data_IF_440379955546
#
_entry.id   IF_440379955546
#
_cell.length_a   1.000
_cell.length_b   1.000
_cell.length_c   1.000
_cell.angle_alpha   90.00
_cell.angle_beta   90.00
_cell.angle_gamma   90.00
#
_symmetry.space_group_name_H-M   'P 1'
#
loop_
_entity.id
_entity.type
_entity.pdbx_description
1 polymer ?
#
# COMPACT_ATOMS: atom_id res chain seq x y z
N UNK A 1 -7.81 7.06 7.61
CA UNK A 1 -6.63 6.05 7.71
C UNK A 1 -6.96 6.09 9.67
N UNK A 2 -6.43 4.87 9.77
CA UNK A 2 -6.67 4.88 11.29
C UNK A 2 -5.26 5.62 11.82
N UNK A 3 -5.65 6.33 12.79
CA UNK A 3 -4.90 7.02 13.62
C UNK A 3 -4.15 6.20 15.16
N UNK A 4 -5.63 6.05 15.92
CA UNK A 4 -5.22 5.62 17.07
C UNK A 4 -6.08 4.43 16.70
N UNK A 5 -5.86 3.49 18.06
CA UNK A 5 -6.58 2.39 18.02
C UNK A 5 -6.69 1.76 19.69
N UNK A 6 -6.75 1.76 20.57
CA UNK A 6 -6.89 1.70 21.91
C UNK A 6 -8.37 0.67 22.56
N UNK A 7 -7.62 -0.14 23.25
CA UNK A 7 -8.44 -0.98 24.35
C UNK A 7 -9.11 0.12 25.37
N UNK A 8 -10.36 0.28 25.01
CA UNK A 8 -11.14 1.16 26.25
C UNK A 8 -12.54 0.50 26.73
N UNK A 9 -13.05 0.64 28.20
CA UNK A 9 -14.04 0.10 28.44
C UNK A 9 -14.48 -1.18 27.72
N UNK A 10 -14.05 -2.17 27.80
CA UNK A 10 -14.16 -3.69 26.95
C UNK A 10 -14.18 -3.64 25.35
N UNK A 11 -14.20 -2.51 24.47
CA UNK A 11 -14.37 -2.62 23.16
C UNK A 11 -12.93 -1.63 22.56
N UNK A 12 -12.90 -1.64 21.58
CA UNK A 12 -11.65 -1.07 20.52
C UNK A 12 -12.39 0.54 20.70
N UNK A 13 -11.96 1.78 21.19
CA UNK A 13 -11.53 3.17 21.10
C UNK A 13 -10.60 3.66 19.71
N UNK A 14 -11.31 3.55 18.34
CA UNK A 14 -10.56 4.01 17.62
C UNK A 14 -10.58 5.56 16.38
N UNK A 15 -9.96 5.98 16.36
CA UNK A 15 -10.00 7.39 15.84
C UNK A 15 -9.56 7.46 13.93
N UNK A 16 -10.04 7.72 13.26
CA UNK A 16 -9.66 7.70 11.96
C UNK A 16 -9.63 9.20 11.58
N UNK A 17 -8.43 9.47 10.79
CA UNK A 17 -8.88 11.09 10.59
C UNK A 17 -7.62 10.90 9.15
N UNK A 18 -7.62 12.46 8.37
CA UNK A 18 -6.80 12.51 7.41
C UNK A 18 -6.45 14.36 7.42
N UNK A 19 -5.46 14.04 6.63
CA UNK A 19 -4.46 15.65 6.56
C UNK A 19 -5.29 17.07 6.46
N UNK A 20 -6.58 16.68 5.79
CA UNK A 20 -7.48 17.73 4.99
C UNK A 20 -8.13 18.01 7.09
N UNK A 21 -7.73 17.59 7.84
CA UNK A 21 -8.55 17.54 9.66
C UNK A 21 -9.46 16.85 9.83
N UNK A 22 -9.92 16.42 9.44
CA UNK A 22 -11.15 15.81 9.67
C UNK A 22 -10.79 14.27 10.59
N UNK A 23 -11.66 14.11 11.18
CA UNK A 23 -11.90 13.19 12.59
C UNK A 23 -12.70 12.39 12.91
N UNK A 24 -12.68 11.12 12.97
CA UNK A 24 -13.75 10.27 13.51
C UNK A 24 -13.74 9.38 14.02
N UNK A 25 -13.90 9.60 15.43
CA UNK A 25 -14.26 8.19 16.97
C UNK A 25 -15.11 7.09 16.63
N UNK A 26 -14.74 6.17 16.69
CA UNK A 26 -15.45 5.14 16.67
C UNK A 26 -15.50 4.40 18.49
N UNK A 27 -16.46 4.14 19.22
CA UNK A 27 -16.15 3.08 19.84
C UNK A 27 -16.80 1.46 19.64
N UNK A 28 -15.77 0.60 19.16
CA UNK A 28 -16.61 -0.48 18.50
C UNK A 28 -16.84 -0.28 17.07
N UNK A 29 -17.86 -0.46 16.58
CA UNK A 29 -18.50 -0.06 15.18
C UNK A 29 -19.14 0.92 15.31
N UNK A 30 -19.69 1.77 16.61
CA UNK A 30 -20.56 2.96 16.53
C UNK A 30 -19.28 4.31 16.73
N UNK A 31 -19.72 4.67 15.46
CA UNK A 31 -19.65 6.49 15.27
C UNK A 31 -19.81 6.94 16.78
N UNK A 32 -18.69 7.64 17.66
CA UNK A 32 -19.54 8.47 18.66
C UNK A 32 -18.64 9.85 18.66
N UNK A 33 -18.32 10.47 17.76
CA UNK A 33 -17.51 11.84 17.96
C UNK A 33 -17.42 11.83 16.37
N UNK A 34 -17.73 13.19 15.76
CA UNK A 34 -17.11 13.59 14.32
C UNK A 34 -16.46 14.97 14.50
N UNK A 35 -15.42 15.02 14.16
CA UNK A 35 -14.69 16.60 14.00
C UNK A 35 -14.36 17.09 12.18
N UNK A 36 -15.25 18.06 11.90
CA UNK A 36 -15.35 18.56 10.07
C UNK A 36 -13.76 18.87 10.23
N UNK A 37 -13.33 18.68 9.11
CA UNK A 37 -12.42 19.14 8.04
C UNK A 37 -12.01 20.76 8.39
N UNK A 38 -11.02 21.94 9.19
CA UNK A 38 -10.59 22.47 9.46
C UNK A 38 -9.77 23.27 8.70
N UNK A 39 -9.52 24.13 8.37
CA UNK A 39 -8.19 25.02 7.92
C UNK A 39 -7.21 25.32 9.21
N UNK A 40 -7.65 25.28 10.38
CA UNK A 40 -6.75 25.31 11.37
C UNK A 40 -6.06 23.42 12.08
N UNK A 41 -5.02 23.30 11.99
CA UNK A 41 -4.48 21.80 12.40
C UNK A 41 -3.69 22.18 13.38
N UNK A 42 -3.13 23.00 13.88
CA UNK A 42 -2.38 23.34 14.48
C UNK A 42 -2.53 23.07 16.38
N UNK A 43 -3.81 23.14 16.43
CA UNK A 43 -4.55 22.96 18.27
C UNK A 43 -4.72 21.84 18.15
N UNK A 44 -4.59 20.93 19.73
CA UNK A 44 -5.12 19.74 20.01
C UNK A 44 -6.56 19.75 19.95
N UNK A 45 -7.07 18.52 19.18
CA UNK A 45 -8.60 18.21 19.09
C UNK A 45 -8.85 17.32 19.99
N UNK A 46 -10.08 17.97 20.80
CA UNK A 46 -11.24 17.09 21.55
C UNK A 46 -11.81 16.67 21.09
N UNK A 47 -12.28 15.49 21.38
CA UNK A 47 -13.44 14.63 21.10
C UNK A 47 -14.23 14.55 22.32
N UNK A 48 -15.59 14.99 22.32
CA UNK A 48 -16.54 14.70 23.60
C UNK A 48 -17.72 13.66 23.20
N UNK A 49 -17.59 12.70 24.19
CA UNK A 49 -19.05 11.44 23.73
C UNK A 49 -19.23 10.69 25.08
N UNK A 50 -20.48 10.50 24.69
CA UNK A 50 -21.29 9.95 26.22
C UNK A 50 -21.40 8.46 26.16
N UNK A 51 -21.44 7.65 26.73
CA UNK A 51 -21.68 6.36 26.95
C UNK A 51 -22.60 5.73 27.91
N UNK A 52 -23.56 5.35 27.52
CA UNK A 52 -24.49 4.47 28.95
C UNK A 52 -24.27 2.88 28.90
N UNK A 53 -24.11 3.09 30.66
CA UNK A 53 -23.84 1.79 31.21
C UNK A 53 -25.17 0.97 31.53
N UNK A 54 -25.26 0.18 31.27
CA UNK A 54 -26.09 -0.82 32.35
C UNK A 54 -25.58 -1.69 33.52
N UNK A 55 -26.18 -0.76 34.33
CA UNK A 55 -25.50 -1.86 35.43
C UNK A 55 -26.64 -2.64 35.94
N UNK A 56 -26.37 -3.71 35.75
CA UNK A 56 -27.01 -4.85 36.79
C UNK A 56 -26.91 -4.55 38.39
N UNK A 57 -28.32 -4.06 39.27
CA UNK A 57 -28.24 -4.58 40.59
C UNK A 57 -27.86 -5.66 40.89
N UNK A 58 -26.96 -6.11 42.11
CA UNK A 58 -26.45 -7.26 42.62
C UNK A 58 -28.05 -7.63 43.14
N UNK A 59 -28.14 -8.95 42.78
CA UNK A 59 -29.60 -9.52 43.21
C UNK A 59 -28.99 -9.46 44.66
N UNK A 60 -29.51 -9.48 45.66
CA UNK A 60 -29.22 -9.91 47.17
C UNK A 60 -29.18 -11.30 47.51
N UNK A 61 -28.06 -12.04 47.30
CA UNK A 61 -28.27 -13.61 48.01
C UNK A 61 -27.86 -13.05 49.51
N UNK A 62 -28.90 -12.81 50.07
CA UNK A 62 -29.70 -12.81 51.46
C UNK A 62 -30.04 -14.28 51.92
N UNK A 63 -28.78 -14.58 52.48
CA UNK A 63 -28.82 -15.60 53.68
C UNK A 63 -30.32 -16.27 54.14
N UNK A 64 -29.78 -18.20 53.42
CA UNK A 64 -30.74 -18.71 54.41
C UNK A 64 -30.47 -19.00 55.37
N UNK A 65 -31.83 -18.63 55.74
CA UNK A 65 -31.95 -19.39 57.59
C UNK A 65 -33.69 -19.96 57.57
N UNK A 66 -33.89 -21.04 57.20
CA UNK A 66 -35.43 -21.53 58.05
C UNK A 66 -36.51 -20.83 58.62
N UNK A 67 -37.83 -21.23 57.87
CA UNK A 67 -38.64 -21.72 57.94
C UNK A 67 -39.89 -20.37 58.25
N UNK A 68 -40.91 -21.04 57.56
CA UNK A 68 -42.53 -21.20 57.80
C UNK A 68 -43.37 -20.48 56.33
N UNK A 69 -44.17 -21.31 55.96
CA UNK A 69 -45.29 -21.40 54.91
C UNK A 69 -45.98 -19.71 55.13
N UNK A 70 -46.11 -19.22 54.24
CA UNK A 70 -47.08 -18.73 53.82
C UNK A 70 -47.34 -17.56 52.51
N UNK A 71 -47.96 -18.47 51.91
CA UNK A 71 -48.95 -17.90 50.87
C UNK A 71 -49.20 -16.45 50.52
N UNK A 72 -48.05 -15.86 49.71
CA UNK A 72 -48.88 -14.39 49.23
C UNK A 72 -48.04 -14.50 47.94
N UNK A 73 -48.41 -14.46 46.77
CA UNK A 73 -48.00 -14.02 45.32
C UNK A 73 -48.12 -12.16 45.21
N UNK A 74 -46.73 -12.03 45.27
CA UNK A 74 -46.66 -10.88 45.09
C UNK A 74 -45.47 -10.45 44.31
N UNK A 75 -45.86 -10.13 43.02
CA UNK A 75 -44.98 -10.21 41.72
C UNK A 75 -43.68 -9.14 42.09
N UNK A 76 -42.60 -9.64 42.09
CA UNK A 76 -41.45 -9.79 41.88
C UNK A 76 -41.38 -8.55 40.74
N UNK A 77 -41.51 -6.86 41.03
CA UNK A 77 -40.91 -6.03 40.25
C UNK A 77 -39.44 -6.12 39.49
N UNK A 78 -39.44 -6.66 38.26
CA UNK A 78 -37.69 -6.33 37.85
C UNK A 78 -37.14 -4.84 38.45
N UNK A 79 -36.13 -5.02 39.17
CA UNK A 79 -35.64 -3.90 39.60
C UNK A 79 -34.95 -3.51 37.93
N UNK A 80 -35.62 -1.54 37.78
CA UNK A 80 -35.10 -1.62 36.50
C UNK A 80 -33.69 -0.90 36.51
N UNK A 81 -32.87 -1.07 34.91
CA UNK A 81 -31.72 -1.20 35.06
C UNK A 81 -31.24 0.08 35.52
N UNK A 82 -30.74 0.69 36.33
CA UNK A 82 -29.45 1.56 36.66
C UNK A 82 -28.54 1.57 35.29
N UNK A 83 -29.24 2.79 34.58
CA UNK A 83 -28.05 3.48 33.38
C UNK A 83 -27.58 4.90 33.79
N UNK A 84 -26.25 4.23 33.93
CA UNK A 84 -24.86 5.28 34.40
C UNK A 84 -24.44 5.68 33.25
N UNK A 85 -24.27 7.28 32.57
CA UNK A 85 -24.40 8.02 32.02
C UNK A 85 -22.48 8.27 32.07
N UNK A 86 -21.59 7.74 31.23
CA UNK A 86 -20.56 8.25 31.45
C UNK A 86 -19.82 9.11 30.74
N UNK A 87 -19.01 10.31 30.51
CA UNK A 87 -18.71 11.52 30.18
C UNK A 87 -17.13 10.87 29.68
N UNK A 88 -16.71 10.73 28.41
CA UNK A 88 -15.49 10.78 27.79
C UNK A 88 -14.95 11.66 26.95
N UNK A 89 -13.39 11.71 27.42
CA UNK A 89 -12.85 12.87 26.47
C UNK A 89 -11.67 11.92 26.13
N UNK A 90 -11.41 12.51 25.06
CA UNK A 90 -9.91 12.25 24.22
C UNK A 90 -9.86 13.01 23.48
N UNK A 91 -8.38 13.63 23.92
CA UNK A 91 -7.36 14.60 23.33
C UNK A 91 -6.82 14.34 22.79
N UNK A 92 -6.25 14.65 21.54
CA UNK A 92 -5.47 14.63 20.54
C UNK A 92 -4.28 15.44 19.70
N UNK A 93 -2.70 15.69 20.16
CA UNK A 93 -2.00 16.33 19.73
C UNK A 93 -2.05 15.47 18.25
N UNK A 94 -1.84 16.19 17.35
CA UNK A 94 -1.47 15.00 16.32
C UNK A 94 -0.77 16.26 15.13
N UNK A 95 0.46 15.89 14.62
CA UNK A 95 1.28 16.36 14.26
C UNK A 95 1.69 15.80 12.91
N UNK A 96 1.56 16.35 11.30
CA UNK A 96 1.35 15.33 10.30
C UNK A 96 3.12 14.88 9.78
N UNK A 97 4.12 15.93 10.00
CA UNK A 97 5.45 15.90 9.19
C UNK A 97 6.49 16.36 10.44
N UNK A 98 7.18 15.79 10.98
CA UNK A 98 6.91 13.92 10.73
C UNK A 98 5.84 13.56 11.71
N UNK A 99 4.82 12.34 11.21
CA UNK A 99 3.76 12.03 12.06
C UNK A 99 4.06 11.84 13.05
N UNK A 100 3.03 12.45 14.20
CA UNK A 100 3.74 12.02 15.80
C UNK A 100 1.93 12.19 16.23
N UNK A 101 1.40 11.28 16.68
CA UNK A 101 -0.05 11.53 17.40
C UNK A 101 0.60 11.37 19.27
N UNK A 102 0.22 12.40 20.09
CA UNK A 102 -0.50 12.15 21.22
C UNK A 102 -1.72 12.11 21.96
N UNK A 103 -2.05 11.40 22.84
CA UNK A 103 -3.47 11.65 22.93
C UNK A 103 -3.48 10.96 24.42
N UNK A 104 -4.52 11.26 24.98
CA UNK A 104 -4.94 11.36 26.04
C UNK A 104 -6.75 11.06 26.37
N UNK A 105 -6.81 9.76 26.93
CA UNK A 105 -8.39 9.71 27.44
C UNK A 105 -8.95 9.80 28.62
N UNK A 106 -9.96 10.53 28.72
CA UNK A 106 -10.40 10.71 30.41
C UNK A 106 -11.71 10.51 30.64
N UNK A 107 -11.94 9.58 31.52
CA UNK A 107 -13.54 9.19 31.79
C UNK A 107 -13.94 10.03 33.45
N UNK A 108 -15.03 10.92 33.47
CA UNK A 108 -15.33 11.83 34.35
C UNK A 108 -14.46 12.87 35.24
N UNK A 109 -13.28 13.12 34.28
CA UNK A 109 -12.10 14.12 34.47
C UNK A 109 -10.86 13.49 35.19
N UNK A 110 -11.24 12.43 34.94
CA UNK A 110 -9.94 11.24 35.35
C UNK A 110 -9.51 10.79 34.29
N UNK A 111 -7.90 10.81 34.26
CA UNK A 111 -6.85 10.06 32.98
C UNK A 111 -7.01 8.57 33.28
N UNK A 112 -7.30 8.36 31.83
CA UNK A 112 -7.65 6.39 31.98
C UNK A 112 -6.63 5.76 31.06
N UNK A 113 -5.96 6.35 30.11
CA UNK A 113 -4.97 6.17 29.33
C UNK A 113 -4.09 7.44 29.24
N UNK A 114 -2.78 7.01 28.33
CA UNK A 114 -2.44 8.47 27.83
C UNK A 114 -1.37 7.47 26.92
N UNK A 115 -0.68 7.92 25.51
CA UNK A 115 0.41 7.05 24.89
C UNK A 115 0.49 8.20 23.66
N UNK A 116 1.61 7.74 22.52
CA UNK A 116 2.21 8.29 21.93
C UNK A 116 1.74 7.12 20.46
N UNK A 117 1.85 7.63 19.41
CA UNK A 117 2.16 6.83 18.24
C UNK A 117 2.71 7.31 17.09
N UNK A 118 3.90 6.60 16.12
CA UNK A 118 4.43 7.42 15.36
C UNK A 118 4.61 6.59 14.28
N UNK A 119 5.28 6.74 13.15
CA UNK A 119 4.55 6.60 11.35
C UNK A 119 5.21 5.18 11.93
N UNK A 120 6.02 4.64 12.07
CA UNK A 120 7.01 3.00 12.36
C UNK A 120 5.39 2.23 12.95
N UNK A 121 4.83 2.91 13.96
CA UNK A 121 3.53 2.11 14.64
C UNK A 121 2.10 2.40 13.64
N UNK A 122 1.98 2.98 12.49
CA UNK A 122 1.73 3.01 11.67
C UNK A 122 1.87 1.87 10.46
N UNK A 123 2.87 2.13 10.11
CA UNK A 123 3.61 0.93 9.42
C UNK A 123 3.47 -0.52 9.12
N UNK A 124 3.42 -0.82 10.71
CA UNK A 124 3.42 -1.99 11.27
C UNK A 124 1.82 -2.41 11.32
N UNK A 125 0.87 -1.58 11.31
CA UNK A 125 -0.17 -1.85 11.97
C UNK A 125 -0.71 -2.64 11.07
N UNK A 126 -0.85 -3.84 11.60
CA UNK A 126 -2.63 -5.19 10.93
C UNK A 126 -3.98 -4.52 9.98
N UNK A 127 -3.93 -4.26 8.85
CA UNK A 127 -5.34 -3.93 8.78
C UNK A 127 -6.07 -5.02 8.96
N UNK A 128 -7.70 -4.08 9.85
CA UNK A 128 -8.75 -5.06 9.81
C UNK A 128 -9.21 -5.39 8.45
N UNK A 129 -9.92 -6.62 8.44
CA UNK A 129 -10.67 -7.04 7.26
C UNK A 129 -11.56 -6.37 7.31
N UNK A 130 -11.99 -5.43 6.11
CA UNK A 130 -13.23 -5.33 5.74
C UNK A 130 -14.03 -5.65 6.13
N UNK A 131 -15.16 -5.49 6.56
CA UNK A 131 -16.65 -6.00 6.73
C UNK A 131 -16.80 -6.05 5.42
N UNK A 132 -17.35 -7.35 4.78
CA UNK A 132 -17.91 -7.61 3.72
C UNK A 132 -18.85 -6.53 3.55
N UNK A 133 -19.17 -5.45 3.58
CA UNK A 133 -20.31 -4.69 3.02
C UNK A 133 -20.56 -5.35 1.40
N UNK A 134 -21.96 -5.87 1.33
CA UNK A 134 -22.69 -6.25 -0.03
C UNK A 134 -22.31 -5.26 -1.02
N UNK A 135 -20.68 -6.11 -1.78
CA UNK A 135 -20.24 -5.25 -2.95
C UNK A 135 -21.46 -5.46 -4.50
N UNK A 136 -22.29 -4.34 -4.93
CA UNK A 136 -22.46 -4.30 -5.82
C UNK A 136 -21.42 -4.72 -6.95
N UNK A 137 -22.50 -5.45 -8.07
CA UNK A 137 -21.04 -6.18 -9.16
C UNK A 137 -20.54 -5.08 -9.97
N UNK A 138 -19.10 -4.89 -9.59
CA UNK A 138 -18.50 -4.11 -10.31
C UNK A 138 -17.70 -4.04 -11.23
N UNK A 139 -17.40 -4.18 -12.17
CA UNK A 139 -16.16 -4.82 -12.80
C UNK A 139 -15.04 -5.81 -12.47
N UNK A 140 -14.30 -5.14 -11.76
CA UNK A 140 -13.10 -5.53 -10.11
C UNK A 140 -14.40 -6.52 -9.74
N UNK A 141 -15.49 -6.87 -9.45
CA UNK A 141 -15.93 -8.00 -8.88
C UNK A 141 -15.79 -8.76 -10.01
N UNK A 142 -16.08 -9.14 -11.48
CA UNK A 142 -15.33 -9.98 -11.97
C UNK A 142 -14.40 -10.49 -12.03
N UNK A 143 -13.38 -9.54 -12.10
CA UNK A 143 -11.95 -9.97 -12.01
C UNK A 143 -11.70 -10.53 -10.71
N UNK A 144 -12.33 -10.25 -9.59
CA UNK A 144 -12.25 -11.08 -8.19
C UNK A 144 -12.93 -12.42 -8.41
N UNK A 145 -13.91 -12.56 -9.24
CA UNK A 145 -14.53 -13.66 -9.70
C UNK A 145 -13.57 -14.55 -10.60
N UNK A 146 -13.07 -14.08 -11.26
CA UNK A 146 -11.90 -14.54 -12.52
C UNK A 146 -10.36 -15.28 -11.61
N UNK A 147 -10.06 -14.24 -10.46
CA UNK A 147 -9.30 -14.69 -9.25
C UNK A 147 -9.49 -15.98 -8.81
N UNK A 148 -11.16 -15.99 -8.09
CA UNK A 148 -11.27 -17.09 -7.20
C UNK A 148 -11.67 -18.30 -8.23
N UNK A 149 -12.04 -18.40 -9.51
CA UNK A 149 -11.73 -19.11 -10.31
C UNK A 149 -10.25 -19.70 -10.40
N UNK A 150 -8.88 -18.89 -10.03
CA UNK A 150 -8.02 -19.28 -10.30
C UNK A 150 -7.34 -19.84 -9.21
N UNK A 151 -8.43 -20.53 -8.28
CA UNK A 151 -8.10 -21.13 -6.74
C UNK A 151 -6.85 -22.01 -7.21
N UNK A 152 -6.93 -22.83 -8.24
CA UNK A 152 -5.48 -23.59 -8.69
C UNK A 152 -3.94 -22.45 -8.61
N UNK A 153 -3.76 -21.70 -8.01
CA UNK A 153 -2.81 -20.61 -7.76
C UNK A 153 -1.22 -21.75 -8.43
N UNK A 154 -1.08 -22.58 -7.77
CA UNK A 154 0.25 -22.96 -8.53
C UNK A 154 0.27 -23.40 -9.75
N UNK A 155 -0.50 -24.26 -10.30
CA UNK A 155 -1.07 -24.36 -11.64
C UNK A 155 -0.64 -23.44 -12.46
N UNK A 156 -1.54 -22.67 -12.38
CA UNK A 156 -1.95 -20.88 -12.81
C UNK A 156 -0.21 -20.35 -13.18
N UNK A 157 0.38 -20.33 -12.15
CA UNK A 157 1.66 -19.47 -12.25
C UNK A 157 2.94 -20.65 -13.06
N UNK A 158 2.70 -21.86 -12.84
CA UNK A 158 3.34 -22.55 -13.66
C UNK A 158 2.86 -22.57 -15.37
N UNK A 159 1.59 -22.38 -15.90
CA UNK A 159 1.18 -22.18 -17.06
C UNK A 159 1.98 -20.69 -17.49
N UNK A 160 1.54 -19.75 -16.60
CA UNK A 160 1.90 -18.12 -17.45
C UNK A 160 3.01 -18.11 -17.46
N UNK A 161 4.08 -18.92 -16.26
CA UNK A 161 5.43 -18.81 -16.81
C UNK A 161 5.89 -19.43 -17.87
N UNK A 162 4.99 -20.68 -18.60
CA UNK A 162 5.44 -21.56 -19.51
C UNK A 162 5.09 -20.59 -20.46
N UNK A 163 4.14 -20.07 -20.28
CA UNK A 163 3.45 -19.02 -21.67
C UNK A 163 4.59 -18.12 -22.02
N UNK A 164 4.73 -17.33 -20.56
CA UNK A 164 6.16 -16.09 -20.93
C UNK A 164 7.41 -16.69 -21.68
N UNK A 165 7.75 -17.64 -20.83
CA UNK A 165 9.22 -18.00 -21.49
C UNK A 165 8.85 -18.54 -22.81
N UNK A 166 7.91 -19.37 -23.29
CA UNK A 166 7.47 -19.89 -24.72
C UNK A 166 7.28 -18.08 -25.84
N UNK A 167 6.83 -17.40 -25.28
CA UNK A 167 6.64 -15.95 -26.26
C UNK A 167 7.67 -15.14 -25.85
N UNK A 168 8.89 -15.11 -24.94
CA UNK A 168 10.51 -14.66 -25.24
C UNK A 168 11.13 -15.18 -25.52
N UNK A 169 11.20 -16.61 -25.79
CA UNK A 169 11.85 -17.88 -26.78
C UNK A 169 11.62 -17.46 -28.46
N UNK A 170 10.38 -16.77 -28.75
CA UNK A 170 10.11 -16.71 -30.29
C UNK A 170 11.04 -15.12 -30.29
N UNK A 171 10.96 -14.43 -29.59
CA UNK A 171 12.24 -13.38 -29.75
C UNK A 171 13.70 -13.82 -29.85
N UNK A 172 13.86 -14.63 -28.32
CA UNK A 172 15.02 -14.25 -28.35
C UNK A 172 15.45 -16.28 -28.26
N UNK A 173 16.89 -16.38 -28.06
CA UNK A 173 17.58 -17.99 -27.54
C UNK A 173 16.38 -18.29 -26.61
N UNK A 174 15.95 -19.69 -26.15
CA UNK A 174 15.71 -20.53 -25.60
C UNK A 174 16.45 -19.95 -23.65
N UNK A 175 17.77 -19.94 -24.15
CA UNK A 175 18.50 -19.97 -23.01
C UNK A 175 18.51 -18.62 -22.39
N UNK A 176 18.62 -17.44 -23.78
CA UNK A 176 18.48 -16.04 -23.02
C UNK A 176 17.57 -15.87 -22.51
N UNK A 177 16.01 -16.20 -23.05
CA UNK A 177 14.95 -16.21 -22.37
C UNK A 177 14.57 -16.61 -21.77
N UNK A 178 14.89 -17.74 -20.95
CA UNK A 178 15.09 -18.33 -19.56
C UNK A 178 16.05 -17.16 -18.75
N UNK A 179 16.86 -16.95 -18.85
CA UNK A 179 17.94 -16.15 -18.03
C UNK A 179 17.40 -14.68 -18.13
N UNK A 180 16.33 -14.20 -18.61
CA UNK A 180 15.71 -12.70 -18.63
C UNK A 180 14.54 -12.94 -18.14
N UNK A 181 13.95 -13.89 -18.02
CA UNK A 181 12.55 -14.70 -16.86
C UNK A 181 13.31 -14.62 -15.73
N UNK A 182 14.72 -15.00 -15.44
CA UNK A 182 15.01 -15.41 -13.97
C UNK A 182 15.10 -13.94 -13.56
N UNK A 183 15.89 -12.61 -13.99
CA UNK A 183 16.24 -11.67 -14.00
C UNK A 183 14.68 -11.45 -13.46
N UNK A 184 13.89 -11.21 -14.15
CA UNK A 184 12.25 -10.29 -13.65
C UNK A 184 11.74 -11.24 -12.88
N UNK A 185 12.08 -12.80 -12.43
CA UNK A 185 11.72 -13.15 -10.89
C UNK A 185 12.22 -12.47 -10.06
N UNK A 186 13.45 -12.29 -10.22
CA UNK A 186 14.52 -11.82 -8.84
C UNK A 186 14.34 -10.00 -9.11
N UNK A 187 13.45 -9.37 -10.03
CA UNK A 187 12.87 -8.36 -9.82
C UNK A 187 11.65 -8.41 -9.07
N UNK A 188 11.02 -9.43 -9.01
CA UNK A 188 9.46 -9.45 -8.44
C UNK A 188 9.84 -9.79 -6.59
N UNK A 189 10.54 -10.76 -6.62
CA UNK A 189 11.16 -11.04 -5.37
C UNK A 189 11.45 -9.89 -4.41
N UNK A 190 12.14 -8.82 -5.37
CA UNK A 190 12.47 -7.73 -4.58
C UNK A 190 10.95 -7.15 -3.96
N UNK A 191 9.99 -7.09 -4.35
CA UNK A 191 8.59 -6.43 -4.03
C UNK A 191 8.13 -6.96 -3.00
N UNK A 192 8.24 -8.47 -2.90
CA UNK A 192 7.90 -9.47 -1.89
C UNK A 192 8.93 -9.04 -1.00
N UNK A 193 10.10 -9.32 -1.14
CA UNK A 193 10.77 -8.65 0.23
C UNK A 193 10.23 -7.34 0.82
N UNK A 194 10.19 -6.10 0.28
CA UNK A 194 9.62 -5.11 0.85
C UNK A 194 8.41 -5.69 1.18
N UNK A 195 7.05 -6.31 0.93
CA UNK A 195 5.95 -6.37 1.57
C UNK A 195 5.95 -7.15 2.69
N UNK A 196 7.05 -8.01 2.45
CA UNK A 196 7.15 -9.06 3.94
C UNK A 196 8.36 -8.03 5.16
N UNK A 197 8.86 -7.15 4.88
CA UNK A 197 9.54 -6.41 5.56
C UNK A 197 8.15 -5.40 6.39
N UNK A 198 7.38 -5.10 5.90
CA UNK A 198 6.14 -4.86 6.35
C UNK A 198 5.05 -5.65 6.61
N UNK A 199 5.45 -6.96 7.13
CA UNK A 199 4.66 -7.79 7.71
C UNK A 199 3.41 -7.97 6.80
N UNK A 200 3.25 -7.35 5.18
CA UNK A 200 2.28 -7.89 4.62
C UNK A 200 2.10 -9.16 3.75
N UNK A 201 0.54 -10.09 3.59
CA UNK A 201 0.57 -11.27 3.31
C UNK A 201 1.04 -11.39 2.03
N UNK A 202 1.63 -12.30 1.36
CA UNK A 202 2.33 -12.49 -0.15
C UNK A 202 1.03 -13.54 -0.93
N UNK A 203 0.80 -13.62 -1.83
CA UNK A 203 0.56 -14.71 -2.76
C UNK A 203 1.60 -15.37 -3.69
N UNK A 204 2.28 -14.63 -3.94
CA UNK A 204 3.63 -14.96 -4.35
C UNK A 204 3.15 -14.02 -5.88
N UNK A 205 4.69 -14.89 -6.90
CA UNK A 205 4.49 -14.45 -7.89
C UNK A 205 3.85 -14.52 -9.48
N UNK A 206 3.45 -14.37 -10.19
CA UNK A 206 2.50 -14.44 -11.59
C UNK A 206 3.45 -13.57 -12.47
N UNK A 207 3.91 -14.70 -13.50
CA UNK A 207 4.30 -13.99 -14.55
C UNK A 207 3.85 -13.91 -15.55
N UNK A 208 3.10 -12.76 -16.31
CA UNK A 208 2.62 -12.60 -17.43
C UNK A 208 2.87 -12.04 -18.44
N UNK A 209 2.76 -13.48 -19.73
CA UNK A 209 3.19 -12.70 -20.99
C UNK A 209 3.45 -11.82 -21.70
N UNK A 210 4.48 -10.91 -22.23
CA UNK A 210 4.75 -8.99 -22.56
C UNK A 210 4.43 -8.58 -21.70
N UNK A 211 3.46 -8.51 -20.06
CA UNK A 211 3.24 -7.42 -18.88
C UNK A 211 4.62 -7.90 -17.90
N UNK A 212 5.12 -8.56 -18.03
CA UNK A 212 6.43 -9.10 -16.90
C UNK A 212 5.68 -9.55 -15.99
N UNK A 213 6.22 -9.75 -14.72
CA UNK A 213 6.15 -9.74 -13.08
C UNK A 213 4.81 -9.16 -12.50
N UNK A 214 4.25 -9.68 -11.54
CA UNK A 214 3.05 -9.16 -11.31
C UNK A 214 3.47 -9.56 -9.47
N UNK A 215 4.18 -9.33 -8.27
CA UNK A 215 3.62 -9.62 -7.12
C UNK A 215 2.73 -9.00 -6.33
N UNK A 216 1.99 -9.97 -5.93
CA UNK A 216 0.26 -9.82 -5.21
C UNK A 216 0.89 -10.18 -3.56
N UNK A 217 -0.09 -8.98 -3.07
CA UNK A 217 -0.57 -8.80 -1.77
C UNK A 217 -1.94 -8.93 -1.26
N UNK A 218 -2.78 -9.37 -0.29
CA UNK A 218 -3.97 -9.25 -0.04
C UNK A 218 -3.80 -7.88 1.02
N UNK A 219 -2.43 -7.36 1.74
CA UNK A 219 -2.34 -6.58 2.52
C UNK A 219 -2.58 -5.05 2.31
N UNK A 220 -3.15 -4.01 3.27
CA UNK A 220 -3.63 -2.91 2.72
C UNK A 220 -2.17 -2.03 2.93
N UNK A 221 -1.81 -0.84 2.29
CA UNK A 221 -0.70 -0.24 1.94
C UNK A 221 -1.29 0.95 3.52
N UNK A 222 -0.42 1.83 4.23
CA UNK A 222 -0.88 2.26 5.34
C UNK A 222 -0.26 3.65 4.78
N UNK A 223 0.66 3.62 4.68
CA UNK A 223 1.93 4.65 3.88
C UNK A 223 2.30 5.04 2.60
N UNK A 224 2.86 6.24 2.44
CA UNK A 224 3.03 6.73 1.21
C UNK A 224 4.66 5.81 0.75
N UNK A 225 5.32 6.43 2.14
CA UNK A 225 6.95 5.00 2.38
C UNK A 225 6.72 3.56 2.24
N UNK A 226 6.00 2.62 2.75
CA UNK A 226 5.35 1.35 2.05
C UNK A 226 5.17 1.01 0.63
N UNK A 227 4.30 2.48 0.47
CA UNK A 227 4.30 2.65 -1.29
C UNK A 227 5.64 2.23 -2.26
N UNK A 228 6.18 3.42 -1.40
CA UNK A 228 7.60 3.59 -2.09
C UNK A 228 8.65 2.58 -2.46
N UNK A 229 8.71 2.35 -0.87
CA UNK A 229 9.86 1.25 -0.63
C UNK A 229 8.90 -0.73 -1.32
N UNK A 230 8.25 -0.39 -1.36
CA UNK A 230 7.62 -1.86 -2.25
C UNK A 230 7.63 -1.30 -3.57
N UNK A 231 7.90 -0.66 -4.16
CA UNK A 231 8.10 -0.03 -5.81
C UNK A 231 9.30 0.39 -5.95
N UNK A 232 10.38 0.16 -5.49
CA UNK A 232 11.69 0.46 -5.71
C UNK A 232 12.52 -0.72 -5.41
N UNK A 233 11.89 -1.53 -4.64
CA UNK A 233 12.92 -2.65 -4.42
C UNK A 233 12.68 -4.14 -5.65
N UNK A 234 11.49 -3.42 -5.80
CA UNK A 234 11.67 -4.49 -7.35
C UNK A 234 12.69 -4.04 -8.58
N UNK A 235 12.86 -3.17 -8.80
CA UNK A 235 13.87 -2.18 -9.82
C UNK A 235 15.39 -2.31 -8.95
N UNK A 236 15.19 -2.15 -7.84
CA UNK A 236 16.82 -1.95 -7.05
C UNK A 236 17.53 -4.04 -7.38
N UNK A 237 16.31 -4.57 -6.75
CA UNK A 237 17.08 -6.20 -7.36
C UNK A 237 17.32 -6.39 -8.70
N UNK A 238 16.85 -5.95 -9.29
CA UNK A 238 17.00 -5.72 -10.95
C UNK A 238 18.37 -5.41 -11.05
N UNK A 239 18.51 -4.00 -10.37
CA UNK A 239 19.88 -3.67 -10.61
C UNK A 239 21.05 -3.99 -9.72
N UNK A 240 20.57 -5.04 -8.53
CA UNK A 240 21.77 -6.00 -8.30
C UNK A 240 21.97 -7.05 -9.32
N UNK A 241 20.87 -8.21 -10.03
CA UNK A 241 21.71 -8.64 -11.13
C UNK A 241 22.36 -8.04 -11.88
N UNK A 242 21.67 -7.21 -12.92
CA UNK A 242 22.42 -6.51 -13.72
C UNK A 242 23.87 -6.10 -13.56
N UNK A 243 24.14 -5.99 -12.25
CA UNK A 243 25.45 -5.94 -11.40
C UNK A 243 26.46 -7.10 -11.38
N UNK A 244 25.74 -8.08 -11.17
CA UNK A 244 25.92 -9.20 -11.32
C UNK A 244 26.07 -9.87 -12.43
N UNK A 245 25.74 -9.44 -13.66
CA UNK A 245 25.71 -10.10 -14.83
C UNK A 245 26.73 -9.30 -15.65
N UNK A 246 27.32 -8.15 -15.46
CA UNK A 246 28.84 -6.72 -15.42
C UNK A 246 29.61 -7.62 -15.23
N UNK A 247 29.39 -7.82 -13.44
CA UNK A 247 30.63 -8.61 -13.09
C UNK A 247 30.61 -9.79 -13.99
N UNK A 248 29.84 -10.88 -13.82
CA UNK A 248 30.04 -12.04 -14.81
C UNK A 248 30.74 -11.99 -16.43
N UNK A 249 30.93 -10.97 -16.92
CA UNK A 249 30.98 -10.34 -17.95
C UNK A 249 32.52 -9.64 -17.77
N UNK A 250 32.94 -9.29 -16.89
CA UNK A 250 34.34 -8.92 -16.66
C UNK A 250 35.37 -10.08 -16.29
N UNK A 251 34.03 -11.16 -15.51
CA UNK A 251 35.20 -12.63 -15.55
C UNK A 251 35.29 -13.19 -16.29
N UNK A 252 34.19 -13.63 -17.22
CA UNK A 252 34.35 -14.14 -18.28
C UNK A 252 34.46 -14.02 -19.71
N UNK A 253 34.56 -12.84 -19.96
CA UNK A 253 34.64 -12.20 -21.11
C UNK A 253 33.57 -13.15 -22.21
N UNK A 254 32.33 -13.21 -21.61
CA UNK A 254 31.20 -14.01 -22.88
C UNK A 254 30.03 -12.94 -22.42
N UNK A 255 29.98 -12.57 -24.58
CA UNK A 255 29.11 -11.39 -24.09
C UNK A 255 27.57 -11.79 -24.17
N UNK A 256 27.32 -13.28 -23.98
CA UNK A 256 25.89 -13.52 -23.18
C UNK A 256 25.80 -12.66 -22.08
N UNK A 257 26.71 -12.25 -21.18
CA UNK A 257 26.28 -12.03 -19.66
C UNK A 257 26.05 -10.18 -19.99
N UNK A 258 27.03 -9.63 -21.33
CA UNK A 258 26.69 -8.73 -21.38
C UNK A 258 25.63 -8.06 -22.01
N UNK A 259 24.70 -8.67 -22.55
CA UNK A 259 23.51 -8.79 -23.36
C UNK A 259 22.42 -8.51 -21.96
N UNK A 260 22.38 -9.85 -21.47
CA UNK A 260 21.27 -9.86 -20.18
C UNK A 260 21.55 -9.07 -19.37
N UNK A 261 22.69 -7.79 -19.01
CA UNK A 261 22.56 -6.77 -18.17
C UNK A 261 22.05 -5.95 -18.87
N UNK A 262 22.31 -5.37 -20.37
CA UNK A 262 21.47 -4.36 -20.60
C UNK A 262 20.27 -4.79 -21.31
N UNK A 263 19.30 -5.85 -20.89
CA UNK A 263 18.40 -6.37 -21.16
C UNK A 263 17.49 -6.05 -20.22
N UNK A 264 18.35 -6.40 -19.37
CA UNK A 264 17.34 -6.61 -17.60
C UNK A 264 17.55 -5.11 -16.93
N UNK A 265 18.35 -4.25 -17.54
CA UNK A 265 18.44 -2.97 -17.38
C UNK A 265 17.56 -1.87 -18.25
N UNK A 266 17.41 -2.21 -19.54
CA UNK A 266 15.87 -1.94 -20.54
C UNK A 266 14.62 -2.37 -19.65
N UNK A 267 14.59 -3.57 -19.26
CA UNK A 267 13.47 -3.80 -18.24
C UNK A 267 12.91 -3.08 -17.05
N UNK A 268 13.83 -3.22 -16.76
CA UNK A 268 13.61 -2.08 -15.09
C UNK A 268 13.58 -0.80 -15.47
N UNK A 269 14.55 -0.38 -16.39
CA UNK A 269 13.86 1.34 -16.66
C UNK A 269 12.62 1.34 -16.99
N UNK A 270 12.20 0.43 -17.95
CA UNK A 270 10.60 0.73 -18.36
C UNK A 270 10.07 0.57 -17.49
N UNK A 271 9.71 -0.86 -16.51
CA UNK A 271 9.43 -0.17 -14.72
C UNK A 271 9.26 0.86 -14.22
N UNK A 272 10.50 1.84 -14.25
CA UNK A 272 10.61 3.19 -13.46
C UNK A 272 10.08 4.13 -14.33
N UNK A 273 9.75 3.71 -15.38
CA UNK A 273 8.94 4.87 -16.34
C UNK A 273 8.01 5.50 -15.60
N UNK A 274 8.08 7.16 -15.13
CA UNK A 274 7.08 8.00 -14.19
C UNK A 274 5.60 7.70 -14.50
N UNK A 275 4.92 6.54 -14.76
CA UNK A 275 3.75 5.97 -15.58
C UNK A 275 2.96 5.03 -14.49
N UNK A 276 2.15 5.25 -14.06
CA UNK A 276 1.08 4.44 -13.78
C UNK A 276 0.69 3.39 -14.36
N UNK A 277 0.32 2.06 -14.22
CA UNK A 277 0.78 1.33 -13.29
C UNK A 277 1.95 0.73 -13.19
N UNK A 278 3.00 1.38 -13.99
CA UNK A 278 4.74 0.96 -13.33
C UNK A 278 5.20 1.46 -12.19
N UNK A 279 6.27 0.61 -11.98
CA UNK A 279 6.61 1.01 -10.38
C UNK A 279 7.22 2.65 -10.18
N UNK A 280 8.00 3.14 -10.89
CA UNK A 280 8.46 4.42 -11.65
C UNK A 280 6.61 5.37 -11.02
N UNK A 281 6.12 5.20 -11.59
CA UNK A 281 4.45 5.75 -11.36
C UNK A 281 3.71 5.61 -10.18
N UNK A 282 4.42 4.68 -9.17
CA UNK A 282 3.90 4.38 -7.77
C UNK A 282 4.24 5.86 -7.02
N UNK A 283 6.06 5.40 -7.01
CA UNK A 283 6.85 6.69 -6.60
C UNK A 283 7.00 7.24 -6.90
N UNK A 284 6.32 8.22 -8.46
CA UNK A 284 5.79 9.32 -8.39
C UNK A 284 4.69 9.91 -7.63
N UNK A 285 3.41 9.11 -7.93
CA UNK A 285 2.34 9.48 -7.29
C UNK A 285 2.24 9.25 -5.95
N UNK A 286 3.08 8.56 -5.23
CA UNK A 286 3.58 8.53 -3.67
C UNK A 286 4.21 10.34 -3.07
N UNK A 287 5.04 10.62 -3.67
CA UNK A 287 6.23 11.80 -3.35
C UNK A 287 5.43 12.79 -3.73
N UNK A 288 4.46 13.26 -4.99
CA UNK A 288 3.67 14.48 -5.25
C UNK A 288 2.42 14.40 -5.01
N UNK A 289 1.86 13.45 -4.18
CA UNK A 289 0.68 13.72 -3.18
C UNK A 289 1.27 14.00 -1.99
N UNK A 290 2.21 13.39 -1.47
CA UNK A 290 2.96 14.08 -0.20
C UNK A 290 2.94 15.41 0.22
N UNK A 291 3.54 16.28 -1.21
CA UNK A 291 3.70 17.52 -1.26
C UNK A 291 2.27 18.40 -1.28
N UNK A 292 1.75 17.77 -2.59
CA UNK A 292 -0.01 18.10 -2.25
C UNK A 292 -0.93 17.85 -3.34
N UNK A 293 -1.98 17.53 -2.76
CA UNK A 293 -2.90 17.03 -3.63
C UNK A 293 -2.99 17.01 -5.01
N UNK A 294 -3.38 18.84 -4.78
CA UNK A 294 -3.66 19.50 -6.38
C UNK A 294 -1.99 18.94 -7.03
N UNK A 295 -0.78 18.87 -6.94
CA UNK A 295 0.60 19.09 -6.76
C UNK A 295 0.46 17.46 -8.01
N UNK A 296 0.32 16.49 -6.95
CA UNK A 296 0.34 14.88 -7.10
C UNK A 296 -0.87 14.99 -8.40
N UNK A 297 -2.06 15.50 -8.13
CA UNK A 297 -2.99 15.66 -9.53
C UNK A 297 -2.35 16.03 -10.93
N UNK A 298 -1.50 17.01 -11.04
CA UNK A 298 -1.11 17.46 -12.17
C UNK A 298 -0.21 16.73 -12.65
N UNK A 299 0.82 15.79 -11.57
CA UNK A 299 2.15 15.08 -11.68
C UNK A 299 1.75 14.33 -12.69
N UNK A 300 0.88 13.45 -12.02
CA UNK A 300 0.55 12.13 -12.39
C UNK A 300 -0.37 12.67 -13.91
N UNK A 301 -1.34 13.43 -13.73
CA UNK A 301 -1.84 14.08 -15.09
C UNK A 301 -1.40 13.99 -16.58
N UNK A 302 0.36 14.76 -16.11
CA UNK A 302 1.34 14.94 -17.10
C UNK A 302 2.02 14.32 -17.48
N UNK A 303 2.51 13.06 -16.30
CA UNK A 303 2.57 11.81 -16.39
C UNK A 303 2.20 10.65 -17.34
N UNK A 304 0.70 10.87 -17.10
CA UNK A 304 -0.07 9.92 -17.99
C UNK A 304 0.15 10.61 -19.73
N UNK A 305 -0.39 11.74 -19.57
CA UNK A 305 0.10 12.57 -21.11
C UNK A 305 1.31 12.46 -21.93
N UNK A 306 2.31 12.73 -21.03
CA UNK A 306 3.51 11.75 -21.64
C UNK A 306 3.51 10.31 -21.86
N UNK A 307 3.07 9.27 -21.12
CA UNK A 307 3.16 8.02 -21.32
C UNK A 307 2.36 7.66 -22.82
N UNK A 308 1.12 8.74 -22.60
CA UNK A 308 0.34 8.48 -24.20
C UNK A 308 1.27 9.24 -25.48
N UNK A 309 2.20 9.62 -25.30
CA UNK A 309 3.16 10.33 -26.44
C UNK A 309 4.18 9.17 -26.44
N UNK A 310 4.31 8.88 -25.39
CA UNK A 310 5.83 7.20 -25.42
C UNK A 310 5.20 6.57 -26.13
N UNK A 311 3.85 5.91 -25.93
CA UNK A 311 2.67 4.92 -26.48
C UNK A 311 2.96 4.93 -28.05
N UNK A 312 2.56 6.27 -28.66
CA UNK A 312 2.38 6.90 -29.65
C UNK A 312 3.28 6.55 -30.02
N UNK A 313 4.73 7.28 -30.00
CA UNK A 313 5.91 7.25 -30.39
C UNK A 313 6.64 6.05 -30.91
N UNK A 314 6.44 5.27 -29.95
CA UNK A 314 7.37 3.89 -30.03
C UNK A 314 6.03 2.66 -30.60
N UNK A 315 5.06 3.23 -31.12
CA UNK A 315 4.12 1.80 -31.23
C UNK A 315 3.72 0.60 -30.72
N UNK A 316 4.13 0.95 -29.25
CA UNK A 316 3.66 0.54 -28.07
C UNK A 316 2.14 0.27 -27.66
N UNK A 317 1.41 -0.06 -28.20
CA UNK A 317 -0.07 -0.44 -27.89
C UNK A 317 -0.08 -0.79 -26.36
N UNK A 318 0.39 -2.06 -26.06
CA UNK A 318 0.76 -2.48 -24.51
C UNK A 318 0.67 -1.61 -23.72
N UNK A 319 1.49 -0.55 -23.68
CA UNK A 319 1.92 0.93 -22.90
C UNK A 319 0.60 1.51 -22.85
N UNK A 320 -0.32 1.60 -24.04
CA UNK A 320 -1.66 2.55 -24.18
C UNK A 320 -2.29 1.90 -23.06
N UNK A 321 -2.34 0.42 -23.34
CA UNK A 321 -3.29 -0.27 -22.34
C UNK A 321 -3.40 -0.11 -21.00
N UNK A 322 -2.42 -0.18 -20.59
CA UNK A 322 -1.45 0.30 -19.07
C UNK A 322 -1.95 1.67 -19.04
N UNK A 323 -1.54 2.83 -19.67
CA UNK A 323 -1.98 3.85 -19.36
C UNK A 323 -3.65 4.08 -18.94
N UNK A 324 -4.18 3.32 -19.91
CA UNK A 324 -5.57 3.27 -19.69
C UNK A 324 -6.00 2.44 -17.72
N UNK A 325 -5.61 1.83 -17.79
CA UNK A 325 -5.48 1.51 -15.85
C UNK A 325 -5.04 2.49 -15.51
N UNK A 326 -3.87 3.42 -15.45
CA UNK A 326 -3.80 4.03 -14.75
C UNK A 326 -4.50 5.04 -14.56
N UNK A 327 -4.95 5.73 -16.01
CA UNK A 327 -5.95 6.76 -15.59
C UNK A 327 -7.04 6.27 -14.75
N UNK A 328 -7.43 5.34 -14.70
CA UNK A 328 -8.55 4.78 -13.46
C UNK A 328 -8.02 5.11 -12.29
N UNK A 329 -6.60 4.59 -12.17
CA UNK A 329 -6.40 4.66 -10.91
C UNK A 329 -5.89 6.12 -10.18
N UNK A 330 -5.72 7.19 -11.19
CA UNK A 330 -5.68 8.67 -10.83
C UNK A 330 -7.02 8.93 -10.65
N UNK A 331 -8.01 8.71 -11.59
CA UNK A 331 -9.68 9.11 -10.92
C UNK A 331 -9.91 8.65 -9.47
N UNK A 332 -9.98 7.63 -9.52
CA UNK A 332 -10.12 7.16 -8.00
C UNK A 332 -9.01 7.37 -6.96
N UNK A 333 -7.85 8.07 -7.15
CA UNK A 333 -6.97 8.48 -5.67
C UNK A 333 -7.26 9.62 -5.50
N UNK A 334 -7.59 11.21 -6.97
CA UNK A 334 -8.35 11.84 -6.65
C UNK A 334 -9.59 12.30 -6.28
N UNK A 335 -10.48 11.48 -6.74
CA UNK A 335 -11.81 11.33 -6.01
C UNK A 335 -11.75 10.77 -4.38
N UNK A 336 -11.10 10.30 -3.92
CA UNK A 336 -10.74 10.03 -2.63
C UNK A 336 -9.71 10.51 -1.72
N UNK A 337 -9.37 11.95 -2.54
CA UNK A 337 -8.07 12.68 -1.82
C UNK A 337 -8.28 13.07 -0.42
N UNK A 338 -9.44 13.67 0.04
CA UNK A 338 -10.34 14.18 1.22
C UNK A 338 -10.26 12.82 2.07
N UNK A 339 -10.55 11.67 1.68
CA UNK A 339 -10.79 10.38 2.46
C UNK A 339 -9.29 9.28 2.46
N UNK A 340 -8.00 10.02 1.58
CA UNK A 340 -6.60 9.83 1.81
C UNK A 340 -6.60 8.67 2.95
N UNK A 341 -6.47 7.12 3.03
CA UNK A 341 -5.72 6.53 4.42
C UNK A 341 -4.22 6.19 4.28
N UNK A 342 -3.66 6.80 3.34
CA UNK A 342 -2.49 6.85 3.33
C UNK A 342 -1.68 7.92 4.24
N UNK A 343 -0.75 7.45 5.28
CA UNK A 343 0.27 8.40 5.56
C UNK A 343 2.05 9.16 4.93
N UNK A 344 1.48 10.55 4.47
CA UNK A 344 2.54 11.18 3.13
C UNK A 344 3.75 10.79 3.98
N UNK A 345 4.25 11.49 3.30
CA UNK A 345 6.12 11.35 3.26
C UNK A 345 6.28 12.49 4.10
N UNK A 346 7.09 12.67 4.94
CA UNK A 346 8.15 14.26 5.25
C UNK A 346 8.55 14.47 3.99
N UNK A 347 9.06 15.84 4.64
CA UNK A 347 10.24 16.21 3.63
C UNK A 347 11.38 15.44 3.46
N UNK A 348 12.23 14.96 4.10
CA UNK A 348 13.04 14.31 4.28
C UNK A 348 12.27 12.62 3.65
N UNK A 349 11.80 11.96 3.48
CA UNK A 349 11.52 10.61 2.85
C UNK A 349 11.56 11.64 1.80
N UNK A 350 10.55 12.76 1.31
CA UNK A 350 10.55 12.93 -0.34
C UNK A 350 11.95 12.80 -1.06
N UNK A 351 12.76 14.07 -0.39
CA UNK A 351 14.20 14.31 -1.10
C UNK A 351 14.76 12.84 -1.05
N UNK A 352 14.90 11.50 0.04
CA UNK A 352 15.84 10.50 0.06
C UNK A 352 14.72 9.73 -0.98
N UNK A 353 13.49 9.78 -1.54
CA UNK A 353 13.48 8.92 -2.22
C UNK A 353 13.14 9.39 -3.79
N UNK A 354 13.03 10.63 -4.01
CA UNK A 354 13.78 11.00 -5.33
C UNK A 354 15.26 11.03 -5.52
N UNK A 355 15.69 10.81 -4.32
CA UNK A 355 17.65 10.92 -5.48
C UNK A 355 17.69 9.36 -5.03
N UNK A 356 17.54 8.05 -4.60
CA UNK A 356 17.02 6.94 -4.56
C UNK A 356 16.65 6.56 -6.03
N UNK A 357 15.59 7.11 -6.56
CA UNK A 357 14.88 6.57 -8.00
C UNK A 357 15.90 7.44 -9.02
N UNK A 358 15.96 8.44 -8.68
CA UNK A 358 17.19 9.24 -10.08
C UNK A 358 18.35 7.96 -9.98
N UNK A 359 19.12 7.98 -8.96
CA UNK A 359 20.08 7.25 -8.47
C UNK A 359 19.95 5.57 -9.13
N UNK A 360 19.04 4.95 -8.78
CA UNK A 360 18.76 4.02 -10.10
C UNK A 360 18.59 4.18 -11.26
N UNK A 361 17.51 4.81 -11.73
CA UNK A 361 17.55 5.55 -13.06
C UNK A 361 18.88 5.16 -13.77
N UNK A 362 19.96 6.32 -12.90
CA UNK A 362 20.99 6.47 -13.56
C UNK A 362 21.91 5.17 -13.91
N UNK A 363 22.01 4.37 -12.71
CA UNK A 363 23.21 3.10 -12.41
C UNK A 363 22.50 2.26 -13.38
N UNK A 364 21.29 2.39 -14.17
CA UNK A 364 20.62 1.61 -15.41
C UNK A 364 21.05 1.99 -16.89
N UNK A 365 20.73 3.93 -16.71
CA UNK A 365 21.30 4.03 -17.86
C UNK A 365 22.76 3.93 -18.39
N UNK A 366 23.58 4.25 -17.19
CA UNK A 366 25.16 3.79 -17.12
C UNK A 366 25.50 2.73 -17.76
N UNK A 367 24.95 1.37 -17.42
CA UNK A 367 25.36 -0.05 -17.23
C UNK A 367 24.67 -0.21 -19.35
N UNK A 368 23.50 0.43 -19.76
CA UNK A 368 22.82 0.57 -21.18
C UNK A 368 24.21 1.34 -21.93
N UNK A 369 24.43 2.65 -21.49
CA UNK A 369 25.65 3.42 -22.31
C UNK A 369 27.05 2.49 -22.12
N UNK A 370 27.29 1.84 -20.98
CA UNK A 370 28.36 1.19 -21.51
C UNK A 370 28.96 0.01 -22.25
N UNK A 371 27.90 -0.80 -22.10
CA UNK A 371 27.97 -1.84 -23.18
C UNK A 371 27.16 -1.12 -24.93
N UNK A 372 26.94 -0.35 -24.75
CA UNK A 372 26.53 0.52 -26.12
C UNK A 372 27.70 1.31 -27.01
N UNK A 373 28.75 1.64 -25.70
CA UNK A 373 30.22 1.95 -26.54
C UNK A 373 30.69 1.15 -26.57
N UNK A 374 30.76 -0.42 -26.45
CA UNK A 374 31.63 -1.41 -27.20
C UNK A 374 31.79 -1.28 -28.52
N UNK A 375 30.77 -1.04 -29.19
CA UNK A 375 30.71 -0.98 -30.86
C UNK A 375 30.19 -2.03 -31.25
N UNK A 376 29.32 -3.07 -30.15
CA UNK A 376 28.28 -4.23 -31.25
C UNK A 376 27.20 -3.63 -30.93
N UNK A 377 26.74 -4.05 -32.20
CA UNK A 377 25.53 -3.97 -32.63
C UNK A 377 23.95 -4.85 -31.67
N UNK A 378 24.00 -5.67 -31.23
CA UNK A 378 23.39 -6.16 -30.50
C UNK A 378 23.63 -5.74 -29.12
N UNK A 379 24.48 -5.12 -28.56
CA UNK A 379 24.60 -4.65 -27.63
C UNK A 379 23.98 -2.91 -27.43
N UNK A 380 24.40 -2.49 -28.46
CA UNK A 380 23.49 -1.33 -28.75
C UNK A 380 22.32 -1.27 -28.84
N UNK A 381 21.79 -2.87 -29.21
CA UNK A 381 20.17 -2.43 -29.05
C UNK A 381 18.98 -1.35 -28.22
N UNK A 382 19.72 -1.82 -26.83
CA UNK A 382 18.74 -1.64 -25.70
C UNK A 382 19.05 -0.09 -25.93
N UNK A 383 19.85 0.67 -26.48
CA UNK A 383 20.31 1.93 -26.11
C UNK A 383 19.54 3.09 -27.44
N UNK A 384 19.50 2.23 -28.67
CA UNK A 384 18.38 2.84 -29.45
C UNK A 384 17.15 2.51 -29.33
N UNK A 385 16.53 1.68 -28.67
CA UNK A 385 15.04 1.36 -27.96
C UNK A 385 15.38 2.97 -27.51
N UNK A 386 16.16 3.63 -26.21
CA UNK A 386 15.90 4.12 -25.61
C UNK A 386 15.62 6.22 -26.41
N UNK A 387 16.32 6.01 -27.75
CA UNK A 387 16.64 6.69 -28.48
C UNK A 387 15.69 7.46 -29.37
N UNK A 388 14.82 5.99 -29.57
CA UNK A 388 14.20 6.10 -30.53
C UNK A 388 11.85 6.94 -30.80
#
# INVERSE_FOLDING_TARGET
MELLKVEFLGKNLRLEGSMAGWQQLFWGDALVSEIAASADNDEPKVHHFEMQFVRNSPSNEANHSTDTQTDDSIGTIPAEPIIELVQCRLEVDLQWQPFNIQYRVSVNDKDYTTGERNSKDIEQQVPERPVDTKRKLSLIGLASLGMKLLKSAKLIKVILAGASLAAYSWFFSFQFALSLLACLVFHEYGHIRAMKYFNMPTKGIYLIPFFGGMALTDGKINTRWQDVVISIMGPFFGLIMSLACVLAYWITDNIFFAGLASFNALLNIFNLLPILPLDGGHILKSVSFSMNSKVGLIVCVLAAAFGVWLSYSLGLALLGFLLFIGSIEIFFEWKGRHQSHLLPLDRYGQIFTTVWYVATVASFVAIIWYFASSGDTLLSLPLQILQS
#
